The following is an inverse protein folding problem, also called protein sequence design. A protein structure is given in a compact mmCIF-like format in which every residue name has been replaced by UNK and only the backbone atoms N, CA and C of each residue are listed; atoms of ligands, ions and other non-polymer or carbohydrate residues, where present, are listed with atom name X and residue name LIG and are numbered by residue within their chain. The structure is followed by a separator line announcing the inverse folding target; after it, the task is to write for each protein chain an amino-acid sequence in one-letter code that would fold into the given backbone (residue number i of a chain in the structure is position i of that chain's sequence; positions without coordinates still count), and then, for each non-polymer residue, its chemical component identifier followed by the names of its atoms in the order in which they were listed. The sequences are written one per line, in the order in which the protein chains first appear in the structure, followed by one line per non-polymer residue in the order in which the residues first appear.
data_IF_397590655991
#
_entry.id   IF_397590655991
#
_cell.length_a   1.000
_cell.length_b   1.000
_cell.length_c   1.000
_cell.angle_alpha   90.00
_cell.angle_beta   90.00
_cell.angle_gamma   90.00
#
_symmetry.space_group_name_H-M   'P 1'
#
loop_
_entity.id
_entity.type
_entity.pdbx_description
1 polymer ?
#
# COMPACT_ATOMS: atom_id res chain seq x y z
N UNK A 1 11.41 23.62 -10.16
CA UNK A 1 11.01 24.65 -11.54
C UNK A 1 10.55 25.90 -11.22
N UNK A 2 10.40 26.21 -9.46
CA UNK A 2 9.92 28.24 -9.53
C UNK A 2 8.51 28.20 -9.77
N UNK A 3 7.42 27.09 -10.20
CA UNK A 3 6.41 27.52 -10.22
C UNK A 3 5.41 27.30 -9.47
N UNK A 4 4.75 28.20 -8.56
CA UNK A 4 3.87 28.11 -7.66
C UNK A 4 2.88 27.48 -8.28
N UNK A 5 2.31 25.91 -7.26
CA UNK A 5 1.55 25.10 -7.59
C UNK A 5 0.71 24.47 -6.59
N UNK A 6 -0.45 24.11 -6.21
CA UNK A 6 -1.62 23.96 -5.54
C UNK A 6 -2.30 22.50 -6.29
N UNK A 7 -2.27 21.62 -5.20
CA UNK A 7 -2.94 20.56 -5.37
C UNK A 7 -4.66 20.65 -4.87
N UNK A 8 -5.76 20.26 -5.67
CA UNK A 8 -7.13 20.19 -5.04
C UNK A 8 -7.58 18.90 -4.68
N UNK A 9 -7.71 18.56 -3.73
CA UNK A 9 -8.18 17.37 -3.48
C UNK A 9 -9.07 17.19 -2.19
N UNK A 10 -10.15 15.67 -1.89
CA UNK A 10 -11.27 15.71 -1.03
C UNK A 10 -10.61 15.58 0.24
N UNK A 11 -10.92 15.53 1.53
CA UNK A 11 -10.52 15.44 2.63
C UNK A 11 -9.55 14.01 2.78
N UNK A 12 -10.24 13.16 2.03
CA UNK A 12 -9.66 11.41 2.37
C UNK A 12 -8.46 11.31 1.22
N UNK A 13 -8.34 12.34 0.32
CA UNK A 13 -7.12 12.36 -0.72
C UNK A 13 -5.96 12.98 -0.26
N UNK A 14 -5.94 13.60 0.97
CA UNK A 14 -4.72 15.09 1.30
C UNK A 14 -3.54 14.00 1.79
N UNK A 15 -3.44 12.84 2.33
CA UNK A 15 -2.78 12.48 3.16
C UNK A 15 -2.12 11.73 2.37
N UNK A 16 -2.71 10.96 0.98
CA UNK A 16 -2.23 10.13 -0.33
C UNK A 16 -1.29 11.16 -1.11
N UNK A 17 -1.77 12.95 -1.36
CA UNK A 17 -0.99 13.97 -2.01
C UNK A 17 0.20 13.96 -1.60
N UNK A 18 0.02 14.55 -0.16
CA UNK A 18 1.42 14.34 0.71
C UNK A 18 2.61 13.56 0.68
N UNK A 19 1.66 12.19 1.13
CA UNK A 19 2.65 10.91 0.98
C UNK A 19 3.26 11.05 -0.86
N UNK A 20 2.68 11.43 -1.81
CA UNK A 20 3.66 10.65 -2.96
C UNK A 20 4.06 12.10 -3.21
N UNK A 21 3.61 13.49 -2.47
CA UNK A 21 4.76 14.83 -2.72
C UNK A 21 6.43 14.05 -2.30
N UNK A 22 6.37 13.62 -0.93
CA UNK A 22 6.94 13.15 -0.41
C UNK A 22 8.19 12.11 -0.84
N UNK A 23 7.45 10.99 -1.42
CA UNK A 23 8.48 10.35 -2.28
C UNK A 23 8.57 10.50 -3.68
N UNK A 24 8.03 11.39 -4.22
CA UNK A 24 8.78 12.39 -4.66
C UNK A 24 9.74 13.19 -5.38
N UNK A 25 10.19 13.12 -3.96
CA UNK A 25 10.93 14.30 -3.76
C UNK A 25 10.28 15.93 -3.96
N UNK A 26 9.10 15.87 -3.68
CA UNK A 26 8.58 17.35 -3.38
C UNK A 26 7.86 17.78 -1.97
N UNK A 27 8.60 17.55 -0.64
CA UNK A 27 8.29 17.02 0.41
C UNK A 27 7.26 18.20 0.85
N UNK A 28 7.34 19.69 0.55
CA UNK A 28 5.88 20.33 0.53
C UNK A 28 4.84 20.44 -0.30
N UNK A 29 3.98 19.80 -0.90
CA UNK A 29 2.89 19.45 -2.06
C UNK A 29 1.67 20.39 -1.06
N UNK A 30 1.69 21.64 -1.35
CA UNK A 30 0.71 22.68 -0.59
C UNK A 30 -0.30 22.09 -1.26
N UNK A 31 -1.91 21.67 -0.90
CA UNK A 31 -3.30 21.16 -1.30
C UNK A 31 -3.95 22.30 -0.54
N UNK A 32 -5.10 22.44 -1.46
CA UNK A 32 -6.13 23.03 -1.01
C UNK A 32 -7.30 21.70 -0.92
N UNK A 33 -7.85 22.01 0.44
CA UNK A 33 -9.44 20.79 0.49
C UNK A 33 -10.52 21.40 0.12
N UNK A 34 -10.92 20.47 -0.19
CA UNK A 34 -12.34 20.40 -1.25
C UNK A 34 -13.50 19.82 0.58
N UNK A 35 -14.28 20.35 0.95
CA UNK A 35 -15.27 20.07 2.29
C UNK A 35 -16.07 18.89 1.86
N UNK A 36 -16.31 18.63 0.33
CA UNK A 36 -17.25 17.91 0.31
C UNK A 36 -16.69 16.59 -0.65
N UNK A 37 -17.95 16.04 -1.38
CA UNK A 37 -17.44 14.90 -2.49
C UNK A 37 -17.74 15.39 -4.11
N UNK A 38 -16.98 15.62 -4.61
CA UNK A 38 -16.92 16.59 -5.86
C UNK A 38 -18.09 15.92 -6.94
N UNK A 39 -18.41 14.19 -6.82
CA UNK A 39 -19.36 13.49 -7.73
C UNK A 39 -20.30 13.94 -7.16
N UNK A 40 -20.72 13.93 -6.47
CA UNK A 40 -22.08 13.91 -5.80
C UNK A 40 -22.34 15.15 -5.25
N UNK A 41 -22.29 16.12 -5.14
CA UNK A 41 -22.01 17.63 -4.60
C UNK A 41 -23.15 18.04 -5.66
N UNK A 42 -24.10 18.96 -5.56
CA UNK A 42 -25.18 19.98 -6.50
C UNK A 42 -24.08 21.16 -6.68
N UNK A 43 -24.27 21.10 -8.06
CA UNK A 43 -23.75 22.35 -8.37
C UNK A 43 -23.57 23.54 -7.64
N UNK A 44 -24.76 24.10 -6.84
CA UNK A 44 -25.08 25.10 -6.31
C UNK A 44 -23.70 25.09 -4.81
N UNK A 45 -24.23 23.72 -3.98
CA UNK A 45 -22.70 23.21 -3.15
C UNK A 45 -21.48 23.19 -3.82
N UNK A 46 -21.02 22.59 -4.83
CA UNK A 46 -19.93 23.10 -5.90
C UNK A 46 -19.49 24.65 -5.65
N UNK A 47 -20.02 25.59 -6.22
CA UNK A 47 -19.94 26.61 -6.99
C UNK A 47 -19.79 27.39 -5.45
N UNK A 48 -20.22 26.89 -4.08
CA UNK A 48 -19.94 27.62 -2.83
C UNK A 48 -19.41 27.38 -2.19
N UNK A 49 -18.51 26.32 -2.33
CA UNK A 49 -17.33 25.36 -1.81
C UNK A 49 -16.37 25.69 -2.81
N UNK A 50 -16.02 25.93 -3.78
CA UNK A 50 -15.41 26.79 -5.10
C UNK A 50 -15.15 27.83 -4.15
N UNK A 51 -15.72 28.97 -4.08
CA UNK A 51 -15.75 30.43 -3.46
C UNK A 51 -15.32 30.49 -2.38
N UNK A 52 -16.00 29.97 -1.06
CA UNK A 52 -15.89 29.88 0.51
C UNK A 52 -14.85 29.27 0.66
N UNK A 53 -14.03 28.06 0.01
CA UNK A 53 -13.19 27.30 0.64
C UNK A 53 -11.59 27.32 0.23
N UNK A 54 -12.38 26.74 -1.33
CA UNK A 54 -11.09 26.43 -2.09
C UNK A 54 -10.48 27.98 -2.15
N UNK A 55 -10.97 28.49 -2.87
CA UNK A 55 -10.50 29.96 -3.76
C UNK A 55 -9.73 30.59 -2.45
N UNK A 56 -9.72 30.56 -1.09
CA UNK A 56 -8.86 31.38 -0.23
C UNK A 56 -7.41 30.60 0.13
N UNK A 57 -8.05 29.28 0.06
CA UNK A 57 -6.43 28.06 0.06
C UNK A 57 -5.89 28.50 -1.08
N UNK A 58 -6.04 28.06 -2.46
CA UNK A 58 -5.77 28.05 -3.74
C UNK A 58 -4.54 29.61 -3.76
N UNK A 59 -5.26 30.85 -3.45
CA UNK A 59 -4.89 31.84 -2.88
C UNK A 59 -3.58 32.04 -2.24
N UNK A 60 -4.11 31.43 -1.10
CA UNK A 60 -2.89 31.66 0.01
C UNK A 60 -1.35 30.03 -0.87
N UNK A 61 -1.96 29.24 -1.01
CA UNK A 61 -1.06 28.12 -1.76
C UNK A 61 -0.34 28.67 -2.62
N UNK A 62 -0.94 29.81 -3.45
CA UNK A 62 0.15 30.15 -4.78
C UNK A 62 1.04 31.88 -4.70
N UNK A 63 0.18 32.08 -3.61
CA UNK A 63 0.91 33.90 -3.84
C UNK A 63 1.91 33.84 -2.15
N UNK A 64 1.75 33.06 -1.21
CA UNK A 64 2.73 33.13 -0.36
C UNK A 64 3.68 32.07 -0.38
N UNK A 65 5.02 32.39 0.26
CA UNK A 65 6.52 31.74 0.18
C UNK A 65 6.15 30.45 1.32
N UNK A 66 6.60 29.03 1.01
CA UNK A 66 7.05 28.01 1.90
C UNK A 66 7.37 28.29 3.03
N UNK A 67 6.68 28.04 4.01
CA UNK A 67 7.77 28.42 5.40
C UNK A 67 8.86 26.96 6.15
N UNK A 68 9.39 27.96 6.78
CA UNK A 68 10.59 26.48 7.50
C UNK A 68 9.52 25.63 8.31
N UNK A 69 8.35 26.22 8.63
CA UNK A 69 7.77 25.09 9.78
C UNK A 69 6.86 24.49 8.81
N UNK A 70 6.53 24.73 7.52
CA UNK A 70 5.82 23.68 6.28
C UNK A 70 7.05 22.50 5.98
N UNK A 71 8.32 23.12 5.38
CA UNK A 71 8.84 22.22 5.34
C UNK A 71 9.40 21.15 6.26
N UNK A 72 9.51 21.83 7.77
CA UNK A 72 9.65 20.51 8.68
C UNK A 72 8.55 19.74 9.18
N UNK A 73 6.89 19.85 8.80
CA UNK A 73 6.07 19.68 8.82
C UNK A 73 6.01 18.11 7.93
N UNK A 74 6.38 19.06 6.82
CA UNK A 74 6.35 17.37 5.80
C UNK A 74 7.66 17.02 5.16
N UNK A 75 9.21 17.03 5.82
CA UNK A 75 10.35 16.36 5.77
C UNK A 75 9.90 15.24 5.91
N UNK A 76 10.13 14.47 5.38
CA UNK A 76 10.38 13.02 5.28
C UNK A 76 10.99 12.42 6.62
N UNK A 77 10.59 11.45 7.32
CA UNK A 77 11.29 10.81 8.32
C UNK A 77 12.06 10.66 7.79
N UNK A 78 13.47 10.30 8.00
CA UNK A 78 14.79 9.74 7.71
C UNK A 78 14.66 8.79 6.89
N UNK A 79 14.82 7.82 6.13
CA UNK A 79 15.01 6.61 5.81
C UNK A 79 15.50 5.63 6.70
N UNK A 80 15.03 5.00 7.25
CA UNK A 80 15.42 4.24 8.22
C UNK A 80 16.24 2.83 7.68
N UNK A 81 16.89 2.32 7.90
CA UNK A 81 17.48 0.77 7.24
C UNK A 81 15.78 -0.09 7.85
N UNK A 82 15.96 -1.06 6.54
CA UNK A 82 14.75 -1.79 5.88
C UNK A 82 15.09 -2.81 7.37
N UNK A 83 15.96 -3.26 7.93
CA UNK A 83 16.36 -4.33 9.21
C UNK A 83 16.63 -3.68 10.45
N UNK A 84 15.96 -2.20 10.93
CA UNK A 84 16.28 -1.50 12.18
C UNK A 84 14.93 -2.47 13.26
N UNK A 85 15.13 -2.39 13.92
CA UNK A 85 14.50 -3.46 15.03
C UNK A 85 13.21 -2.57 15.66
N UNK A 86 12.36 -2.46 15.28
CA UNK A 86 11.28 -1.29 15.52
C UNK A 86 10.61 -1.10 16.65
N UNK A 87 10.56 -2.44 17.59
CA UNK A 87 9.50 -2.92 18.43
C UNK A 87 10.13 -4.11 19.01
N UNK A 88 10.19 -4.01 20.20
CA UNK A 88 10.35 -5.28 21.48
C UNK A 88 9.36 -5.38 22.43
N UNK A 89 8.53 -6.29 22.58
CA UNK A 89 7.70 -6.69 23.26
C UNK A 89 6.89 -8.01 22.91
N UNK A 90 5.92 -8.24 23.99
CA UNK A 90 5.28 -9.50 23.78
C UNK A 90 4.22 -9.68 22.80
N UNK A 91 3.74 -11.07 22.30
CA UNK A 91 3.11 -11.31 20.96
C UNK A 91 2.05 -10.65 21.15
N UNK A 92 0.99 -10.46 21.99
CA UNK A 92 0.10 -9.58 21.92
C UNK A 92 0.79 -7.67 22.28
N UNK A 93 1.74 -6.91 22.61
CA UNK A 93 2.18 -5.95 22.74
C UNK A 93 2.61 -5.83 20.81
N UNK A 94 3.05 -6.96 19.94
CA UNK A 94 3.63 -6.84 18.99
C UNK A 94 2.21 -6.44 17.64
N UNK A 95 1.06 -7.26 18.30
CA UNK A 95 -0.08 -6.82 17.68
C UNK A 95 -0.80 -5.94 17.22
N UNK A 96 -0.37 -4.82 18.71
CA UNK A 96 -1.32 -4.09 19.26
C UNK A 96 -0.48 -2.61 18.34
N UNK A 97 0.69 -3.02 18.64
CA UNK A 97 1.77 -2.00 17.99
C UNK A 97 1.59 -1.87 16.27
N UNK A 98 1.47 -2.87 15.80
CA UNK A 98 1.05 -3.64 14.25
C UNK A 98 -0.08 -2.76 13.99
N UNK A 99 -1.14 -3.06 14.83
CA UNK A 99 -2.68 -2.26 14.96
C UNK A 99 -2.80 -0.72 14.80
N UNK A 100 -2.11 -0.14 15.59
CA UNK A 100 -2.15 1.36 16.24
C UNK A 100 -1.51 1.86 14.88
N UNK A 101 -0.66 1.41 14.43
CA UNK A 101 0.36 2.15 12.98
C UNK A 101 -0.80 1.40 11.42
N UNK A 102 -1.59 0.90 11.83
CA UNK A 102 -2.29 0.85 10.61
C UNK A 102 -1.42 -0.25 9.57
N UNK A 103 -0.47 -1.08 10.49
CA UNK A 103 0.42 -2.10 9.80
C UNK A 103 -0.09 -3.64 9.17
N UNK A 104 -1.27 -3.51 10.08
CA UNK A 104 -1.90 -5.09 9.36
C UNK A 104 -3.41 -4.64 8.78
N UNK A 105 -4.06 -5.65 8.23
CA UNK A 105 -5.29 -5.82 7.66
C UNK A 105 -6.81 -5.68 8.76
N UNK A 106 -6.03 -5.66 10.19
CA UNK A 106 -6.83 -5.60 11.45
C UNK A 106 -7.44 -7.45 12.15
N UNK A 107 -6.27 -8.36 10.79
CA UNK A 107 -6.19 -9.58 11.84
C UNK A 107 -5.15 -9.71 12.31
N UNK A 108 -4.68 -11.00 12.74
CA UNK A 108 -3.23 -10.90 13.58
C UNK A 108 -2.71 -11.58 12.95
N UNK A 109 -1.25 -10.88 12.88
CA UNK A 109 0.16 -11.58 11.74
C UNK A 109 0.74 -12.02 12.18
N UNK A 110 1.82 -12.97 11.81
CA UNK A 110 3.12 -13.51 12.33
C UNK A 110 3.69 -12.67 12.17
N UNK A 111 4.71 -11.96 13.61
CA UNK A 111 5.70 -11.14 14.00
C UNK A 111 6.43 -11.30 12.82
N UNK A 112 7.08 -10.61 11.87
CA UNK A 112 8.50 -10.28 10.88
C UNK A 112 9.86 -10.21 11.57
N UNK A 113 10.01 -11.40 12.36
CA UNK A 113 10.88 -10.93 13.44
C UNK A 113 12.66 -11.07 12.28
N UNK A 114 13.47 -10.77 12.40
CA UNK A 114 14.45 -10.75 12.00
C UNK A 114 14.93 -12.23 11.02
N UNK A 115 14.77 -13.47 12.33
CA UNK A 115 15.45 -14.79 11.77
C UNK A 115 14.51 -15.33 11.20
N UNK A 116 13.09 -14.99 11.04
CA UNK A 116 11.87 -15.30 10.08
C UNK A 116 12.13 -14.59 8.91
N UNK A 117 12.27 -13.85 8.46
CA UNK A 117 12.82 -12.75 7.24
C UNK A 117 14.17 -13.41 6.87
N UNK A 118 15.12 -13.63 7.39
CA UNK A 118 16.15 -14.52 6.67
C UNK A 118 16.31 -15.73 6.49
N UNK A 119 15.05 -16.15 6.92
CA UNK A 119 14.34 -17.71 6.75
C UNK A 119 13.41 -17.30 5.08
N UNK A 120 13.29 -16.61 4.89
CA UNK A 120 12.06 -16.39 3.37
C UNK A 120 13.45 -15.87 2.54
N UNK A 121 14.41 -14.72 2.98
CA UNK A 121 15.23 -14.46 2.02
C UNK A 121 16.27 -15.77 1.70
N UNK A 122 16.22 -16.98 2.01
CA UNK A 122 17.12 -18.23 1.20
C UNK A 122 16.15 -18.64 0.26
N UNK A 123 15.14 -17.83 -0.22
CA UNK A 123 14.42 -18.75 -1.28
C UNK A 123 14.65 -18.06 -2.56
N UNK A 124 15.24 -17.16 -2.43
CA UNK A 124 14.93 -16.02 -3.47
C UNK A 124 16.83 -15.79 -3.76
N UNK A 125 17.30 -15.39 -5.61
CA UNK A 125 18.38 -14.93 -5.60
C UNK A 125 18.54 -13.57 -4.98
N UNK A 126 17.60 -12.62 -4.89
CA UNK A 126 17.65 -11.61 -4.72
C UNK A 126 18.65 -10.78 -3.40
N UNK A 127 19.36 -10.23 -3.10
CA UNK A 127 19.85 -9.52 -1.93
C UNK A 127 18.53 -9.05 -1.02
N UNK A 128 18.69 -8.90 -0.09
CA UNK A 128 17.26 -8.15 0.74
C UNK A 128 17.42 -6.82 1.18
N UNK A 129 18.72 -6.05 0.69
CA UNK A 129 18.72 -4.60 -0.26
C UNK A 129 18.10 -4.11 -1.39
N UNK A 130 18.12 -4.89 -2.25
CA UNK A 130 17.23 -5.11 -3.79
C UNK A 130 16.13 -4.24 -3.88
N UNK A 131 16.18 -3.22 -4.73
CA UNK A 131 15.15 -2.45 -4.82
C UNK A 131 13.95 -2.86 -5.84
N UNK A 132 13.12 -3.47 -5.54
CA UNK A 132 12.38 -3.93 -6.88
C UNK A 132 11.49 -3.03 -7.90
N UNK A 133 11.01 -1.90 -6.58
CA UNK A 133 10.13 -0.63 -7.22
C UNK A 133 9.98 0.49 -6.47
N UNK A 134 8.94 0.93 -7.02
CA UNK A 134 7.79 1.38 -5.80
C UNK A 134 6.64 1.91 -5.98
N UNK A 135 5.41 0.96 -5.19
CA UNK A 135 3.96 0.79 -5.15
C UNK A 135 3.66 2.21 -5.26
N UNK A 136 2.50 2.02 -5.76
CA UNK A 136 1.50 3.32 -5.89
C UNK A 136 0.43 2.68 -4.46
N UNK A 137 -0.17 3.75 -4.37
CA UNK A 137 -0.61 4.95 -4.09
C UNK A 137 0.27 5.87 -3.60
N UNK A 138 1.09 4.86 -2.36
CA UNK A 138 2.24 6.40 -1.94
C UNK A 138 3.68 6.28 -2.46
N UNK A 139 3.83 5.58 -3.19
CA UNK A 139 4.98 5.38 -3.83
C UNK A 139 6.56 4.88 -3.01
N UNK A 140 6.09 4.27 -2.22
CA UNK A 140 6.82 3.69 -0.87
C UNK A 140 7.98 3.02 -1.96
N UNK A 141 9.65 2.85 -1.79
CA UNK A 141 10.63 1.68 -1.85
C UNK A 141 9.93 0.35 -1.50
N UNK A 142 10.40 -0.25 -2.61
CA UNK A 142 9.68 -1.49 -2.11
C UNK A 142 11.17 -2.37 -2.43
N UNK A 143 12.06 -3.12 -0.82
CA UNK A 143 12.95 -3.94 -0.98
C UNK A 143 12.48 -5.42 -0.94
N UNK A 144 13.63 -5.79 -1.21
CA UNK A 144 13.14 -7.57 -1.15
C UNK A 144 13.19 -8.17 0.43
N UNK A 145 13.19 -7.29 1.33
CA UNK A 145 13.49 -7.37 2.76
C UNK A 145 12.43 -6.79 3.13
N UNK A 146 11.31 -5.63 2.57
CA UNK A 146 10.17 -5.36 2.55
C UNK A 146 9.62 -6.49 2.31
N UNK A 147 9.72 -6.98 1.07
CA UNK A 147 8.41 -8.38 0.60
C UNK A 147 8.49 -9.47 1.47
N UNK A 148 9.79 -9.87 2.31
CA UNK A 148 9.81 -10.77 2.79
C UNK A 148 9.48 -10.46 4.08
N UNK A 149 9.01 -9.68 4.63
CA UNK A 149 8.70 -8.62 6.08
C UNK A 149 6.75 -9.27 5.91
N UNK A 150 6.69 -8.75 4.83
CA UNK A 150 5.00 -8.85 4.58
C UNK A 150 4.62 -10.35 4.12
N UNK A 151 5.83 -10.91 3.72
CA UNK A 151 5.37 -12.73 3.17
C UNK A 151 5.55 -13.73 4.52
N UNK A 152 6.29 -12.88 5.94
CA UNK A 152 6.47 -13.40 7.01
C UNK A 152 4.78 -13.33 7.67
N UNK A 153 4.43 -11.84 7.28
CA UNK A 153 3.06 -11.21 8.24
C UNK A 153 2.05 -11.67 7.89
N UNK A 154 1.74 -12.10 6.75
CA UNK A 154 0.60 -12.90 6.09
C UNK A 154 0.31 -14.45 6.13
N UNK A 155 1.73 -14.83 6.59
CA UNK A 155 1.67 -16.13 6.75
C UNK A 155 2.31 -17.29 5.79
N UNK A 156 2.62 -16.69 4.81
CA UNK A 156 2.88 -17.52 3.40
C UNK A 156 4.01 -18.35 3.96
N UNK A 157 3.90 -19.54 3.29
CA UNK A 157 5.49 -20.49 3.70
C UNK A 157 6.70 -20.14 3.06
N UNK A 158 7.94 -19.75 3.56
CA UNK A 158 9.15 -19.34 3.18
C UNK A 158 9.68 -19.54 1.59
N UNK A 159 8.94 -21.13 0.94
CA UNK A 159 9.13 -21.43 -0.31
C UNK A 159 8.63 -21.11 -1.36
N UNK A 160 7.58 -19.79 -1.00
CA UNK A 160 6.83 -18.75 -1.56
C UNK A 160 7.33 -17.61 -1.93
N UNK A 161 8.78 -17.55 -1.29
CA UNK A 161 9.06 -15.87 -1.43
C UNK A 161 9.72 -15.45 -3.14
N UNK A 162 9.60 -16.64 -3.93
CA UNK A 162 10.08 -16.05 -5.39
C UNK A 162 8.72 -16.04 -6.12
N UNK A 163 7.42 -16.34 -5.25
CA UNK A 163 6.56 -16.03 -6.12
C UNK A 163 6.03 -14.62 -5.69
N UNK A 164 6.23 -14.61 -3.93
CA UNK A 164 6.06 -12.88 -3.58
C UNK A 164 6.72 -12.07 -3.92
N UNK A 165 8.13 -11.74 -4.45
CA UNK A 165 8.55 -11.21 -5.25
C UNK A 165 8.40 -10.74 -6.78
N UNK A 166 8.01 -11.77 -7.18
CA UNK A 166 7.45 -11.77 -8.52
C UNK A 166 6.10 -10.77 -8.61
N UNK A 167 5.11 -11.04 -7.63
CA UNK A 167 4.03 -9.91 -7.26
C UNK A 167 4.26 -8.36 -6.90
N UNK A 168 5.46 -8.89 -6.06
CA UNK A 168 5.54 -7.15 -5.69
C UNK A 168 6.18 -6.56 -7.23
N UNK A 169 6.82 -7.47 -8.12
CA UNK A 169 7.39 -6.81 -9.03
C UNK A 169 5.78 -6.41 -9.81
N UNK A 170 5.20 -7.06 -10.04
CA UNK A 170 4.02 -6.63 -10.59
C UNK A 170 3.46 -5.49 -9.85
N UNK A 171 3.10 -5.22 -9.10
CA UNK A 171 2.79 -4.43 -8.30
C UNK A 171 3.09 -2.66 -8.80
N UNK A 172 4.70 -3.01 -9.29
CA UNK A 172 5.01 -1.65 -9.34
C UNK A 172 4.77 -1.39 -10.79
N UNK A 173 3.97 -2.19 -11.88
CA UNK A 173 3.57 -2.04 -13.03
C UNK A 173 2.26 -0.68 -12.89
N UNK A 174 2.95 0.47 -13.64
CA UNK A 174 1.88 1.82 -13.67
C UNK A 174 0.22 1.11 -13.89
N UNK A 175 0.17 0.15 -14.06
CA UNK A 175 -1.36 -0.36 -14.06
C UNK A 175 -1.60 -0.25 -12.92
N UNK A 176 -1.25 -0.54 -12.34
CA UNK A 176 -2.14 -0.79 -10.88
C UNK A 176 -2.04 0.53 -10.01
N UNK A 177 -1.75 1.25 -10.29
CA UNK A 177 -1.78 2.74 -10.18
C UNK A 177 -3.46 3.53 -10.48
N UNK A 178 -4.35 2.81 -11.45
CA UNK A 178 -5.30 3.14 -11.93
C UNK A 178 -6.67 2.53 -11.22
N UNK A 179 -6.64 1.27 -10.59
CA UNK A 179 -7.55 0.74 -9.75
C UNK A 179 -7.13 1.37 -8.14
N UNK A 180 -5.96 1.74 -7.69
CA UNK A 180 -5.82 1.96 -6.59
C UNK A 180 -5.96 3.50 -6.26
N UNK A 181 -6.52 4.60 -7.37
CA UNK A 181 -7.09 5.44 -7.23
C UNK A 181 -8.09 5.84 -7.56
N UNK A 182 -8.94 4.54 -7.79
CA UNK A 182 -10.25 4.38 -7.89
C UNK A 182 -10.91 4.87 -6.32
N UNK A 183 -12.27 5.48 -6.89
CA UNK A 183 -13.14 5.26 -5.59
C UNK A 183 -14.06 4.09 -5.24
N UNK A 184 -14.08 3.57 -6.78
CA UNK A 184 -14.63 2.08 -6.96
C UNK A 184 -14.18 0.61 -6.15
N UNK A 185 -15.32 -0.18 -5.91
CA UNK A 185 -15.13 -1.09 -4.96
C UNK A 185 -14.23 -2.28 -5.78
N UNK A 186 -13.21 -2.70 -6.28
CA UNK A 186 -12.39 -3.77 -6.10
C UNK A 186 -11.42 -4.47 -5.40
N UNK A 187 -10.97 -5.46 -6.20
CA UNK A 187 -10.19 -6.61 -5.30
C UNK A 187 -9.29 -6.79 -6.24
N UNK A 188 -7.82 -7.05 -6.03
CA UNK A 188 -7.31 -7.60 -6.95
C UNK A 188 -7.61 -9.50 -6.82
N UNK A 189 -7.09 -10.34 -7.86
CA UNK A 189 -6.73 -11.58 -7.58
C UNK A 189 -5.78 -12.42 -8.46
N UNK A 190 -5.36 -12.91 -8.27
CA UNK A 190 -4.22 -13.71 -8.89
C UNK A 190 -4.09 -15.14 -9.38
N UNK A 191 -3.99 -15.90 -10.43
CA UNK A 191 -3.50 -17.18 -10.92
C UNK A 191 -2.00 -17.29 -11.29
N UNK A 192 -1.92 -18.88 -11.30
CA UNK A 192 -0.82 -18.85 -11.49
C UNK A 192 -0.81 -19.84 -12.30
N UNK A 193 0.25 -20.24 -13.34
CA UNK A 193 0.05 -21.16 -13.86
C UNK A 193 1.40 -22.38 -13.75
N UNK A 194 1.23 -23.51 -14.25
CA UNK A 194 2.48 -24.29 -14.60
C UNK A 194 3.00 -24.82 -13.56
N UNK A 195 4.19 -25.60 -13.55
CA UNK A 195 4.01 -26.86 -12.28
C UNK A 195 4.39 -25.84 -10.90
N UNK A 196 5.03 -24.75 -10.61
CA UNK A 196 5.19 -24.10 -9.40
C UNK A 196 3.66 -23.98 -8.73
N UNK A 197 2.77 -23.86 -9.46
CA UNK A 197 1.51 -23.56 -8.90
C UNK A 197 1.38 -25.06 -7.74
N UNK A 198 1.31 -26.32 -8.83
CA UNK A 198 1.04 -27.68 -7.74
C UNK A 198 2.10 -27.83 -6.83
N UNK A 199 3.52 -27.36 -7.10
CA UNK A 199 4.54 -27.77 -5.92
C UNK A 199 4.51 -26.64 -4.69
N UNK A 200 3.88 -25.70 -4.87
CA UNK A 200 3.42 -24.81 -3.59
C UNK A 200 1.98 -25.00 -3.08
N UNK A 201 1.50 -26.00 -3.97
CA UNK A 201 0.14 -26.49 -3.18
C UNK A 201 -0.86 -25.48 -3.45
N UNK A 202 -1.17 -24.77 -4.59
CA UNK A 202 -2.04 -23.30 -4.65
C UNK A 202 -3.25 -24.25 -5.09
N UNK A 203 -4.25 -24.55 -4.71
CA UNK A 203 -5.29 -25.16 -5.49
C UNK A 203 -6.29 -24.63 -6.58
N UNK A 204 -6.65 -25.58 -7.18
CA UNK A 204 -7.69 -25.25 -8.80
C UNK A 204 -8.81 -25.61 -8.35
N UNK A 205 -9.25 -26.81 -7.01
CA UNK A 205 -10.55 -27.59 -6.93
C UNK A 205 -11.40 -26.86 -6.17
N UNK A 206 -12.15 -27.55 -6.08
CA UNK A 206 -13.85 -27.06 -5.48
C UNK A 206 -13.18 -26.60 -3.96
N UNK A 207 -13.75 -25.26 -3.92
CA UNK A 207 -12.96 -24.71 -2.30
C UNK A 207 -12.07 -24.31 -2.37
N UNK A 208 -11.40 -24.00 -3.31
CA UNK A 208 -9.48 -23.53 -3.80
C UNK A 208 -9.74 -21.88 -2.89
N UNK A 209 -11.10 -20.71 -2.40
CA UNK A 209 -10.81 -20.20 -2.23
C UNK A 209 -10.90 -20.13 -0.49
N UNK A 210 -11.02 -21.26 -0.20
CA UNK A 210 -10.77 -21.58 1.37
C UNK A 210 -9.59 -22.33 1.65
N UNK A 211 -8.47 -22.65 0.99
CA UNK A 211 -7.55 -23.35 1.06
C UNK A 211 -6.28 -22.15 1.67
N UNK A 212 -5.36 -23.25 2.51
CA UNK A 212 -4.76 -22.06 3.56
C UNK A 212 -3.76 -21.60 2.74
N UNK A 213 -3.03 -21.98 1.67
CA UNK A 213 -1.55 -21.25 1.04
C UNK A 213 -2.70 -20.45 0.07
N UNK A 214 -3.73 -20.82 -0.62
CA UNK A 214 -4.03 -19.97 -1.50
C UNK A 214 -4.96 -18.62 -0.83
N UNK A 215 -5.37 -18.41 0.75
CA UNK A 215 -5.87 -17.38 1.38
C UNK A 215 -4.24 -16.75 1.57
N UNK A 216 -2.99 -17.25 2.07
CA UNK A 216 -1.98 -16.77 2.61
C UNK A 216 -1.34 -15.86 1.88
N UNK A 217 -1.18 -16.58 0.30
CA UNK A 217 -1.11 -15.30 -0.84
C UNK A 217 -1.91 -14.58 -0.89
N UNK A 218 -3.13 -14.63 -1.02
CA UNK A 218 -3.95 -13.65 -1.10
C UNK A 218 -3.65 -12.28 -0.48
N UNK A 219 -3.60 -12.80 1.15
CA UNK A 219 -3.65 -11.68 1.97
C UNK A 219 -2.17 -11.01 2.13
N UNK A 220 -1.41 -11.87 1.42
CA UNK A 220 0.31 -10.95 0.96
C UNK A 220 0.43 -10.16 0.33
N UNK A 221 -0.71 -10.24 -1.05
CA UNK A 221 -1.04 -9.05 -1.51
C UNK A 221 -1.74 -7.66 -0.94
N UNK A 222 -2.68 -8.11 -0.10
CA UNK A 222 -3.43 -7.31 0.59
C UNK A 222 -2.84 -6.29 1.52
N UNK A 223 -1.92 -7.28 2.11
CA UNK A 223 -0.65 -6.72 3.12
C UNK A 223 0.54 -5.44 2.35
N UNK A 224 0.54 -6.24 0.82
CA UNK A 224 1.64 -5.04 0.21
C UNK A 224 0.94 -3.81 -0.24
N UNK A 225 0.03 -4.35 -0.42
CA UNK A 225 -1.26 -2.80 -0.52
C UNK A 225 -1.49 -1.82 0.47
N UNK A 226 -1.55 -2.66 1.36
CA UNK A 226 -1.27 -1.85 2.49
C UNK A 226 -0.22 -0.87 3.03
N UNK A 227 1.21 -2.17 3.31
CA UNK A 227 2.22 -1.29 3.87
C UNK A 227 2.96 -0.95 2.90
N UNK A 228 3.44 -1.02 1.50
CA UNK A 228 4.02 -0.83 0.66
C UNK A 228 3.61 0.19 -0.61
N UNK A 229 2.05 -0.04 -0.89
CA UNK A 229 1.30 1.11 -0.85
C UNK A 229 0.73 2.12 -0.82
N UNK A 230 0.79 1.87 0.53
CA UNK A 230 0.11 3.26 1.36
C UNK A 230 -1.49 3.05 1.47
N UNK A 231 -2.05 1.87 1.05
CA UNK A 231 -3.59 1.94 0.26
C UNK A 231 -4.51 1.54 1.84
N UNK A 232 -4.64 2.58 2.58
CA UNK A 232 -5.36 2.15 3.84
C UNK A 232 -7.00 2.66 4.10
N UNK A 233 -7.77 1.66 4.50
CA UNK A 233 -9.10 1.71 4.60
C UNK A 233 -9.45 2.57 5.21
N UNK A 234 -10.31 3.41 4.63
CA UNK A 234 -10.98 4.88 5.18
C UNK A 234 -10.17 5.42 4.60
N UNK A 235 -9.09 5.92 4.24
CA UNK A 235 -8.18 6.46 4.14
C UNK A 235 -8.37 6.96 2.23
N UNK A 236 -7.71 6.17 1.88
CA UNK A 236 -7.84 6.27 0.36
C UNK A 236 -8.19 4.78 -0.38
N UNK A 237 -8.66 3.88 0.10
CA UNK A 237 -9.40 2.12 0.01
C UNK A 237 -10.54 2.50 0.42
N UNK A 238 -11.42 3.12 -0.73
CA UNK A 238 -13.32 4.14 -0.92
C UNK A 238 -13.58 2.69 -1.18
N UNK A 239 -13.71 1.53 -1.52
CA UNK A 239 -14.15 0.54 -2.15
C UNK A 239 -15.20 0.39 -1.32
N UNK A 240 -16.38 0.14 -1.59
CA UNK A 240 -17.31 -0.44 -1.10
C UNK A 240 -17.97 -2.24 -1.29
N UNK A 241 -16.81 -2.90 -1.40
CA UNK A 241 -17.09 -4.21 -1.87
C UNK A 241 -16.92 -5.30 -1.00
N UNK A 242 -17.83 -5.98 -1.25
CA UNK A 242 -18.28 -7.07 0.44
C UNK A 242 -17.32 -8.04 0.74
N UNK A 243 -16.49 -8.26 -0.47
CA UNK A 243 -15.22 -9.22 -0.08
C UNK A 243 -14.33 -8.26 -0.61
N UNK A 244 -13.70 -8.13 0.29
CA UNK A 244 -11.89 -7.30 -0.01
C UNK A 244 -10.83 -8.33 -0.01
N UNK A 245 -10.79 -9.19 0.48
CA UNK A 245 -9.50 -9.94 0.90
C UNK A 245 -8.93 -10.74 -0.75
N UNK A 246 -8.14 -9.96 -1.22
CA UNK A 246 -7.54 -10.72 -2.34
C UNK A 246 -7.10 -12.29 -2.12
N UNK A 247 -7.95 -13.53 -3.66
CA UNK A 247 -7.24 -14.23 -3.38
C UNK A 247 -6.87 -15.43 -4.23
N UNK A 248 -6.20 -15.96 -4.37
CA UNK A 248 -5.14 -16.51 -5.23
C UNK A 248 -5.68 -17.91 -5.75
N UNK A 249 -5.45 -18.62 -6.95
CA UNK A 249 -5.78 -19.92 -7.43
C UNK A 249 -4.64 -20.28 -8.37
N UNK A 250 -4.42 -21.71 -8.75
CA UNK A 250 -3.85 -21.75 -10.09
C UNK A 250 -4.59 -22.23 -11.57
N UNK A 251 -4.28 -22.38 -12.01
CA UNK A 251 -4.74 -22.97 -13.55
C UNK A 251 -4.90 -24.36 -13.55
N UNK A 252 -5.81 -24.77 -14.23
CA UNK A 252 -5.74 -26.72 -14.12
C UNK A 252 -4.67 -27.03 -15.39
N UNK A 253 -3.93 -27.72 -14.71
CA UNK A 253 -2.68 -28.19 -15.44
C UNK A 253 -2.93 -29.27 -16.77
N UNK A 254 -4.26 -29.74 -16.87
CA UNK A 254 -4.92 -30.34 -18.06
C UNK A 254 -6.03 -29.67 -18.70
N UNK A 255 -6.34 -28.63 -18.60
CA UNK A 255 -6.91 -27.89 -19.72
C UNK A 255 -6.13 -27.27 -20.61
#
# INVERSE_FOLDING_TARGET
IGIPTVTVAGPTFVSQVHSTGVNRGVPVLRTAEYPGAFASDSRETLQKNAREVLWPQIKKALTEKITKKEIAEYAPEGKRPADEIIYYGSYEDIQEYFKINNWTDGLPIVPPTDEKIQEYLKFTPYKASDIIGTIAVAYRECTVYTVAANAVMSGVPAEFMPVCVAFAQEMNNGEWRKPLSSTHGWTPFAWLNGPLASQLGIDNQQGMISEANNKALGRFIDLCMLNLGGYYVKENRMGTFGYLTPFTFSEDDKA
#
